data_IF_757063871673
#
_entry.id   IF_757063871673
#
_cell.length_a   1.000
_cell.length_b   1.000
_cell.length_c   1.000
_cell.angle_alpha   90.00
_cell.angle_beta   90.00
_cell.angle_gamma   90.00
#
_symmetry.space_group_name_H-M   'P 1'
#
loop_
_entity.id
_entity.type
_entity.pdbx_description
1 polymer ?
#
# COMPACT_ATOMS: atom_id res chain seq x y z
N UNK A 1 45.80 -25.13 0.20
CA UNK A 1 45.96 -23.86 0.82
C UNK A 1 44.65 -23.79 1.99
N UNK A 2 44.54 -24.26 2.63
CA UNK A 2 44.86 -24.14 4.35
C UNK A 2 44.66 -22.35 4.64
N UNK A 3 44.14 -22.42 5.38
CA UNK A 3 43.71 -22.55 6.79
C UNK A 3 42.17 -22.27 7.72
N UNK A 4 41.81 -22.95 8.59
CA UNK A 4 40.68 -22.61 9.82
C UNK A 4 41.23 -21.94 10.43
N UNK A 5 40.77 -21.59 11.74
CA UNK A 5 41.00 -21.69 13.14
C UNK A 5 40.29 -22.32 13.61
N UNK A 6 39.87 -23.75 14.31
CA UNK A 6 39.16 -23.94 15.62
C UNK A 6 39.12 -23.25 16.81
N UNK A 7 37.87 -23.94 17.48
CA UNK A 7 37.77 -23.82 18.81
C UNK A 7 36.54 -24.93 19.22
N UNK A 8 36.87 -26.10 19.90
CA UNK A 8 35.83 -27.12 20.38
C UNK A 8 35.71 -26.80 22.09
N UNK A 9 34.72 -27.69 22.16
CA UNK A 9 34.56 -28.68 23.43
C UNK A 9 33.21 -27.90 24.68
N UNK A 10 32.24 -29.02 24.69
CA UNK A 10 31.15 -28.64 25.72
C UNK A 10 31.40 -30.20 26.62
N UNK A 11 31.54 -29.99 28.00
CA UNK A 11 30.23 -30.61 28.93
C UNK A 11 30.18 -29.85 29.77
N UNK A 12 28.37 -29.77 29.89
CA UNK A 12 27.29 -31.08 30.22
C UNK A 12 27.27 -30.88 32.12
N UNK A 13 26.68 -30.81 32.97
CA UNK A 13 26.13 -31.22 34.21
C UNK A 13 25.91 -30.05 35.41
N UNK A 14 25.34 -29.89 36.20
CA UNK A 14 24.19 -30.39 36.79
C UNK A 14 23.95 -29.86 38.10
N UNK A 15 23.01 -29.67 38.92
CA UNK A 15 22.54 -30.24 39.88
C UNK A 15 22.63 -29.01 41.14
N UNK A 16 21.38 -28.12 41.33
CA UNK A 16 20.00 -28.13 41.87
C UNK A 16 21.09 -28.07 43.93
N UNK A 17 20.40 -26.94 44.45
CA UNK A 17 20.34 -26.27 45.83
C UNK A 17 19.02 -25.72 46.09
N UNK A 18 17.46 -26.19 46.28
CA UNK A 18 17.08 -25.82 47.08
C UNK A 18 16.43 -26.01 48.29
N UNK A 19 16.67 -25.06 49.29
CA UNK A 19 15.87 -25.08 50.92
C UNK A 19 15.61 -23.86 51.36
N UNK A 20 14.22 -23.70 51.30
CA UNK A 20 13.77 -23.14 52.64
C UNK A 20 13.66 -24.55 53.70
N UNK A 21 13.00 -24.66 54.77
CA UNK A 21 12.23 -23.77 55.37
C UNK A 21 12.93 -23.26 57.05
N UNK A 22 11.46 -22.64 57.44
CA UNK A 22 10.80 -22.89 58.80
C UNK A 22 10.61 -21.12 59.45
N UNK A 23 9.30 -20.76 59.02
CA UNK A 23 8.26 -20.78 60.21
C UNK A 23 8.24 -19.88 61.35
N UNK A 24 7.50 -18.95 61.30
CA UNK A 24 6.98 -18.46 62.87
C UNK A 24 5.23 -17.37 62.34
N UNK A 25 4.56 -17.82 62.68
CA UNK A 25 3.00 -17.53 63.02
C UNK A 25 2.96 -16.23 63.76
N UNK A 26 1.96 -15.33 63.21
CA UNK A 26 0.81 -15.10 63.53
C UNK A 26 -0.13 -14.11 63.09
N UNK A 27 -1.17 -14.72 63.37
CA UNK A 27 -2.78 -14.43 63.23
C UNK A 27 -3.31 -13.15 62.26
N UNK A 28 -4.39 -13.23 61.83
CA UNK A 28 -5.10 -12.08 60.84
C UNK A 28 -6.59 -12.40 60.03
N UNK A 29 -7.38 -13.33 59.98
CA UNK A 29 -8.38 -13.51 59.74
C UNK A 29 -8.42 -13.17 58.30
N UNK A 30 -8.95 -14.14 57.52
CA UNK A 30 -10.20 -14.55 56.48
C UNK A 30 -10.44 -15.56 55.79
N UNK A 31 -10.82 -16.66 56.36
CA UNK A 31 -11.67 -17.95 55.38
C UNK A 31 -10.67 -18.67 54.67
N UNK A 32 -10.18 -19.83 55.00
CA UNK A 32 -9.88 -20.88 54.04
C UNK A 32 -10.17 -22.46 54.72
N UNK A 33 -11.63 -22.61 54.31
CA UNK A 33 -11.98 -24.49 54.64
C UNK A 33 -12.22 -25.19 53.62
N UNK A 34 -11.38 -25.95 53.35
CA UNK A 34 -11.98 -27.45 52.57
C UNK A 34 -11.79 -27.55 51.17
N UNK A 35 -11.08 -28.07 50.51
CA UNK A 35 -10.67 -29.18 50.02
C UNK A 35 -11.44 -30.05 49.76
N UNK A 36 -11.46 -30.47 48.01
CA UNK A 36 -11.52 -31.69 47.76
C UNK A 36 -10.69 -31.86 45.98
N UNK A 37 -10.11 -32.97 45.86
CA UNK A 37 -9.56 -33.24 44.66
C UNK A 37 -10.82 -33.56 43.17
N UNK A 38 -10.40 -32.90 42.33
CA UNK A 38 -10.34 -34.30 40.78
C UNK A 38 -11.69 -34.01 39.97
N UNK A 39 -11.59 -33.31 39.12
CA UNK A 39 -12.04 -33.09 37.65
C UNK A 39 -13.78 -32.93 37.19
N UNK A 40 -13.84 -32.38 36.98
CA UNK A 40 -14.93 -32.43 35.60
C UNK A 40 -16.03 -31.11 35.57
N UNK A 41 -15.57 -30.42 34.19
CA UNK A 41 -16.73 -30.17 33.44
C UNK A 41 -17.87 -29.45 34.40
N UNK A 42 -17.80 -28.25 33.39
CA UNK A 42 -18.82 -26.90 32.98
C UNK A 42 -19.17 -25.86 34.46
N UNK A 43 -19.01 -24.66 33.94
CA UNK A 43 -19.57 -23.42 33.58
C UNK A 43 -18.96 -22.55 33.25
N UNK A 44 -19.01 -21.92 32.31
CA UNK A 44 -19.52 -19.81 31.52
C UNK A 44 -18.21 -19.19 32.26
N UNK A 45 -17.51 -18.58 31.70
CA UNK A 45 -16.72 -17.31 31.35
C UNK A 45 -17.76 -16.91 30.17
N UNK A 46 -18.57 -15.71 30.26
CA UNK A 46 -19.32 -14.86 29.43
C UNK A 46 -18.34 -14.18 28.01
N UNK A 47 -17.87 -14.97 26.86
CA UNK A 47 -17.23 -14.02 26.03
C UNK A 47 -18.31 -13.46 25.30
N UNK A 48 -17.98 -11.39 25.27
CA UNK A 48 -18.81 -10.78 24.47
C UNK A 48 -18.40 -11.68 23.02
N UNK A 49 -20.16 -11.27 22.11
CA UNK A 49 -20.10 -11.56 20.75
C UNK A 49 -19.34 -11.02 19.92
N UNK A 50 -18.43 -12.62 18.89
CA UNK A 50 -17.72 -11.72 18.03
C UNK A 50 -18.15 -11.22 16.92
N UNK A 51 -17.67 -10.73 16.04
CA UNK A 51 -18.18 -9.39 14.98
C UNK A 51 -17.70 -9.51 13.61
N UNK A 52 -18.20 -8.93 12.87
CA UNK A 52 -18.13 -9.27 10.80
C UNK A 52 -16.68 -9.49 10.51
N UNK A 53 -15.94 -8.73 11.09
CA UNK A 53 -14.43 -8.30 10.81
C UNK A 53 -13.46 -9.44 10.69
N UNK A 54 -14.16 -10.35 11.46
CA UNK A 54 -13.30 -11.31 12.16
C UNK A 54 -13.64 -12.34 10.54
N UNK A 55 -14.99 -12.60 10.20
CA UNK A 55 -15.12 -13.04 8.93
C UNK A 55 -14.08 -12.54 7.57
N UNK A 56 -14.24 -11.47 7.33
CA UNK A 56 -13.41 -10.80 6.60
C UNK A 56 -12.31 -11.23 6.66
N UNK A 57 -10.95 -11.19 7.93
CA UNK A 57 -10.15 -11.52 8.11
C UNK A 57 -9.75 -13.21 7.62
N UNK A 58 -10.54 -14.26 8.18
CA UNK A 58 -10.09 -15.54 7.54
C UNK A 58 -10.30 -15.74 6.23
N UNK A 59 -11.13 -14.86 5.55
CA UNK A 59 -11.49 -15.10 4.41
C UNK A 59 -10.04 -14.22 3.46
N UNK A 60 -9.62 -13.69 4.00
CA UNK A 60 -8.38 -12.57 3.55
C UNK A 60 -6.97 -13.47 3.61
N UNK A 61 -7.42 -14.36 4.54
CA UNK A 61 -5.90 -15.41 5.14
C UNK A 61 -5.74 -16.57 4.32
N UNK A 62 -7.32 -16.72 4.16
CA UNK A 62 -7.44 -18.38 3.16
C UNK A 62 -7.22 -18.15 1.81
N UNK A 63 -7.53 -16.39 1.37
CA UNK A 63 -6.91 -16.03 -0.04
C UNK A 63 -5.04 -15.99 -0.20
N UNK A 64 -4.77 -15.37 0.67
CA UNK A 64 -3.15 -15.12 1.06
C UNK A 64 -2.59 -16.48 0.79
N UNK A 65 -3.74 -17.82 1.53
CA UNK A 65 -2.57 -19.01 1.61
C UNK A 65 -3.10 -20.03 0.62
N UNK A 66 -4.14 -19.91 -0.08
CA UNK A 66 -4.12 -20.64 -1.23
C UNK A 66 -3.29 -20.02 -2.15
N UNK A 67 -3.27 -18.18 -2.52
CA UNK A 67 -1.91 -18.40 -3.77
C UNK A 67 -0.61 -18.39 -2.99
N UNK A 68 -0.44 -19.00 -2.01
CA UNK A 68 0.75 -19.40 -1.50
C UNK A 68 1.25 -20.77 -1.13
N UNK A 69 0.21 -21.54 -1.21
CA UNK A 69 -0.08 -23.19 -1.60
C UNK A 69 -0.06 -23.67 -3.21
N UNK A 70 0.16 -22.31 -4.01
CA UNK A 70 0.06 -22.65 -5.46
C UNK A 70 1.73 -22.79 -5.63
N UNK A 71 2.41 -22.37 -4.58
CA UNK A 71 3.89 -23.45 -4.77
C UNK A 71 4.06 -24.28 -3.98
N UNK A 72 4.32 -25.45 -4.15
CA UNK A 72 4.10 -26.36 -2.97
C UNK A 72 4.74 -26.40 -2.04
N UNK A 73 4.43 -26.22 -0.67
CA UNK A 73 4.64 -26.26 0.91
C UNK A 73 3.70 -27.34 1.33
N UNK A 74 3.84 -28.45 1.25
CA UNK A 74 3.68 -29.70 1.97
C UNK A 74 3.84 -29.02 3.45
N UNK A 75 2.45 -28.81 4.55
CA UNK A 75 2.50 -28.70 5.71
C UNK A 75 1.67 -29.56 6.70
N UNK A 76 2.68 -30.43 7.31
CA UNK A 76 2.41 -31.87 8.07
C UNK A 76 1.15 -31.68 9.14
N UNK A 77 0.05 -31.76 8.82
CA UNK A 77 -0.70 -32.54 9.32
C UNK A 77 -1.23 -31.57 10.88
N UNK A 78 -1.60 -30.57 10.60
CA UNK A 78 -2.63 -30.06 11.37
C UNK A 78 -3.94 -29.06 10.82
N UNK A 79 -5.10 -29.82 12.03
CA UNK A 79 -6.26 -29.58 11.56
C UNK A 79 -6.55 -28.30 12.50
N UNK A 80 -6.85 -26.81 11.95
CA UNK A 80 -7.49 -25.84 13.26
C UNK A 80 -9.05 -25.59 13.09
N UNK A 81 -9.65 -26.19 13.32
CA UNK A 81 -11.50 -25.88 13.54
C UNK A 81 -11.52 -24.99 13.67
N UNK A 82 -12.08 -23.87 13.04
CA UNK A 82 -12.92 -22.73 13.11
C UNK A 82 -13.97 -22.61 13.12
N UNK A 83 -14.61 -21.92 14.56
CA UNK A 83 -16.03 -22.00 14.74
C UNK A 83 -16.26 -20.61 14.78
N UNK A 84 -17.17 -20.35 14.51
CA UNK A 84 -17.70 -18.94 14.01
C UNK A 84 -17.47 -17.42 14.17
N UNK A 85 -18.08 -16.78 13.27
CA UNK A 85 -17.21 -15.41 12.66
C UNK A 85 -18.35 -14.85 12.01
N UNK A 86 -18.89 -13.30 12.69
CA UNK A 86 -20.14 -13.06 12.20
C UNK A 86 -20.81 -11.54 12.91
N UNK A 87 -20.57 -10.83 11.93
CA UNK A 87 -21.60 -9.66 12.01
C UNK A 87 -21.44 -7.67 12.46
N UNK A 88 -20.11 -7.19 12.46
CA UNK A 88 -20.16 -6.21 13.39
C UNK A 88 -18.74 -5.05 13.82
N UNK A 89 -17.96 -4.86 12.89
CA UNK A 89 -16.97 -3.79 13.07
C UNK A 89 -16.54 -2.78 12.22
N UNK A 90 -16.81 -2.37 11.04
CA UNK A 90 -16.45 -2.14 10.09
C UNK A 90 -15.28 -1.02 9.53
N UNK A 91 -14.24 -1.73 9.54
CA UNK A 91 -13.08 -1.21 8.68
C UNK A 91 -13.93 0.11 7.68
N UNK A 92 -12.82 1.53 7.86
CA UNK A 92 -12.86 1.93 6.82
C UNK A 92 -12.77 1.24 5.29
N UNK A 93 -13.45 0.96 4.13
CA UNK A 93 -12.77 -0.11 3.80
C UNK A 93 -12.52 0.37 2.39
N UNK A 94 -11.18 0.29 2.79
CA UNK A 94 -10.20 1.29 1.82
C UNK A 94 -9.76 -0.24 0.59
N UNK A 95 -10.64 -1.14 0.69
CA UNK A 95 -10.88 -2.35 -0.28
C UNK A 95 -12.51 -3.02 -0.11
N UNK A 96 -13.12 -2.99 -1.43
CA UNK A 96 -14.25 -3.45 -1.44
C UNK A 96 -14.48 -4.87 -0.93
N UNK A 97 -15.90 -4.65 -0.23
CA UNK A 97 -15.82 -6.26 0.24
C UNK A 97 -15.95 -7.09 -1.43
N UNK A 98 -15.68 -8.06 -1.03
CA UNK A 98 -15.73 -9.52 -1.26
C UNK A 98 -17.07 -9.63 -2.69
N UNK A 99 -16.84 -9.49 -3.46
CA UNK A 99 -17.91 -10.02 -5.03
C UNK A 99 -18.17 -8.50 -5.90
N UNK A 100 -17.37 -7.49 -5.82
CA UNK A 100 -17.45 -6.00 -6.38
C UNK A 100 -15.91 -5.88 -7.54
N UNK A 101 -15.27 -7.59 -7.62
CA UNK A 101 -14.39 -7.66 -8.25
C UNK A 101 -14.95 -8.04 -9.59
N UNK A 102 -15.43 -6.63 -10.73
CA UNK A 102 -15.76 -6.12 -11.85
C UNK A 102 -14.20 -5.89 -12.15
N UNK A 103 -14.03 -6.73 -13.63
CA UNK A 103 -12.67 -6.58 -13.87
C UNK A 103 -11.67 -5.14 -14.28
N UNK A 104 -12.59 -3.94 -13.95
CA UNK A 104 -12.22 -3.06 -14.47
C UNK A 104 -11.08 -2.04 -13.20
N UNK A 105 -11.48 -2.89 -12.14
CA UNK A 105 -11.09 -1.80 -11.01
C UNK A 105 -9.72 -1.39 -10.53
N UNK A 106 -8.58 -1.89 -11.53
CA UNK A 106 -7.36 -1.60 -11.14
C UNK A 106 -6.58 -0.22 -11.14
N UNK A 107 -7.71 0.55 -11.24
CA UNK A 107 -8.09 2.25 -11.52
C UNK A 107 -8.43 2.90 -10.45
N UNK A 108 -9.22 2.21 -9.72
CA UNK A 108 -10.16 2.57 -8.52
C UNK A 108 -9.75 2.54 -7.67
N UNK A 109 -8.60 2.19 -6.88
CA UNK A 109 -7.88 1.32 -5.42
C UNK A 109 -7.34 3.06 -4.91
N UNK A 110 -6.64 3.58 -5.73
CA UNK A 110 -5.63 4.93 -4.95
C UNK A 110 -6.90 6.26 -5.11
N UNK A 111 -8.18 6.32 -6.56
CA UNK A 111 -8.96 6.90 -5.96
C UNK A 111 -9.95 7.12 -5.02
N UNK A 112 -10.27 5.51 -4.97
CA UNK A 112 -11.77 5.40 -4.22
C UNK A 112 -11.02 5.29 -2.52
N UNK A 113 -9.59 5.22 -2.41
CA UNK A 113 -9.07 5.55 -0.91
C UNK A 113 -8.96 6.47 -0.85
N UNK A 114 -8.79 7.58 -1.83
CA UNK A 114 -8.69 8.85 -1.68
C UNK A 114 -9.97 9.52 -0.74
N UNK A 115 -11.03 8.87 -1.87
CA UNK A 115 -12.73 9.65 -1.58
C UNK A 115 -13.08 9.18 -0.39
N UNK A 116 -12.87 7.69 0.04
CA UNK A 116 -12.95 7.29 1.25
C UNK A 116 -12.59 8.32 2.67
N UNK A 117 -10.95 8.94 2.26
CA UNK A 117 -10.52 9.63 3.80
C UNK A 117 -11.01 11.09 3.28
N UNK A 118 -11.54 11.07 1.84
CA UNK A 118 -11.81 12.58 2.27
C UNK A 118 -13.14 12.87 2.47
N UNK A 119 -14.45 11.93 2.77
CA UNK A 119 -15.43 11.58 3.38
C UNK A 119 -15.68 11.76 5.14
N UNK A 120 -14.36 10.91 5.39
CA UNK A 120 -13.70 10.80 6.55
C UNK A 120 -13.25 12.13 7.02
N UNK A 121 -13.41 13.11 6.58
CA UNK A 121 -12.95 15.18 6.44
C UNK A 121 -11.28 14.59 6.88
N UNK A 122 -10.59 13.66 6.43
CA UNK A 122 -9.19 13.84 6.36
C UNK A 122 -8.27 14.27 5.26
N UNK A 123 -7.37 15.06 5.47
CA UNK A 123 -6.55 15.27 4.11
C UNK A 123 -5.49 13.88 3.74
N UNK A 124 -5.70 13.48 2.76
CA UNK A 124 -4.59 12.58 2.27
C UNK A 124 -3.42 12.96 1.61
N UNK A 125 -2.14 12.26 2.13
CA UNK A 125 -0.91 13.24 1.49
C UNK A 125 -0.39 11.53 1.05
N UNK A 126 -0.15 11.41 -0.76
CA UNK A 126 0.73 10.58 -1.65
C UNK A 126 2.03 10.87 -1.09
N UNK A 127 2.41 9.43 -1.34
CA UNK A 127 3.35 9.30 -1.37
C UNK A 127 4.03 7.50 -1.23
N UNK A 128 5.51 7.31 -1.23
CA UNK A 128 6.16 6.47 -1.23
C UNK A 128 7.16 6.09 -0.56
N UNK A 129 7.44 5.02 -0.22
CA UNK A 129 8.69 4.46 0.63
C UNK A 129 9.88 3.39 -0.57
N UNK A 130 11.17 4.62 -0.18
CA UNK A 130 12.00 3.84 -2.06
C UNK A 130 12.77 3.12 -1.06
N UNK A 131 13.14 1.52 -1.12
CA UNK A 131 14.01 1.19 -0.48
C UNK A 131 14.80 0.54 -1.48
N UNK A 132 16.17 0.94 -1.82
CA UNK A 132 16.55 0.17 -3.35
C UNK A 132 18.24 0.47 -2.79
N UNK A 133 19.11 -0.83 -3.63
CA UNK A 133 20.25 -0.29 -3.51
C UNK A 133 21.08 -0.21 -2.17
N UNK A 134 20.22 -0.37 -1.00
CA UNK A 134 20.59 -0.11 0.39
C UNK A 134 20.77 1.66 0.22
N UNK A 135 19.84 1.60 -0.07
CA UNK A 135 19.43 3.13 0.43
C UNK A 135 17.48 2.97 0.47
N UNK A 136 17.27 4.10 1.73
CA UNK A 136 15.98 4.35 2.06
C UNK A 136 15.85 5.72 2.25
N UNK A 137 14.64 6.35 1.48
CA UNK A 137 13.67 7.43 1.76
C UNK A 137 12.20 7.09 1.61
N UNK A 138 11.41 8.07 2.06
CA UNK A 138 10.30 8.28 2.08
C UNK A 138 9.75 10.02 1.23
N UNK A 139 9.02 9.75 -0.10
CA UNK A 139 8.99 10.45 -0.87
C UNK A 139 7.80 10.72 -0.71
N UNK A 140 7.30 11.89 -0.71
CA UNK A 140 5.78 12.52 -0.26
C UNK A 140 5.93 13.62 -1.90
N UNK A 141 4.66 13.65 -2.05
CA UNK A 141 4.27 14.54 -3.64
C UNK A 141 3.90 16.01 -2.89
N UNK A 142 4.53 16.90 -3.23
CA UNK A 142 4.05 17.79 -2.32
C UNK A 142 3.09 18.82 -3.87
N UNK A 143 2.94 18.50 -4.92
CA UNK A 143 2.20 18.91 -6.11
C UNK A 143 1.66 17.68 -7.24
N UNK A 144 1.14 17.99 -8.42
CA UNK A 144 0.68 16.96 -9.40
C UNK A 144 1.98 16.80 -9.88
N UNK A 145 3.08 17.73 -10.28
CA UNK A 145 4.45 17.53 -11.27
C UNK A 145 5.33 16.48 -10.08
N UNK A 146 5.36 16.80 -8.67
CA UNK A 146 6.24 15.65 -7.59
C UNK A 146 4.93 14.35 -7.87
N UNK A 147 3.72 14.31 -7.96
CA UNK A 147 3.12 12.78 -8.23
C UNK A 147 3.79 12.57 -9.29
N UNK A 148 3.41 13.13 -10.78
CA UNK A 148 4.21 12.61 -11.96
C UNK A 148 5.58 11.86 -12.07
N UNK A 149 6.07 12.55 -11.14
CA UNK A 149 7.96 12.37 -11.06
C UNK A 149 7.63 11.13 -9.87
N UNK A 150 7.23 10.82 -8.62
CA UNK A 150 7.38 10.07 -8.34
C UNK A 150 6.58 8.70 -9.02
N UNK A 151 5.48 8.53 -9.74
CA UNK A 151 5.26 7.03 -10.46
C UNK A 151 6.50 7.03 -11.71
N UNK A 152 7.04 8.24 -12.03
CA UNK A 152 8.59 8.00 -12.79
C UNK A 152 9.50 7.48 -12.29
N UNK A 153 9.67 7.91 -11.20
CA UNK A 153 10.65 7.06 -10.10
C UNK A 153 10.36 5.96 -9.96
N UNK A 154 9.34 5.64 -9.11
CA UNK A 154 8.83 4.09 -9.16
C UNK A 154 8.66 3.35 -10.20
N UNK A 155 8.07 3.58 -10.93
CA UNK A 155 8.21 2.90 -12.62
C UNK A 155 9.72 2.80 -12.81
N UNK A 156 10.58 4.02 -13.04
CA UNK A 156 12.36 3.00 -13.09
C UNK A 156 12.54 2.12 -12.36
N UNK A 157 12.13 2.28 -10.99
CA UNK A 157 12.67 1.34 -9.94
C UNK A 157 12.14 0.08 -9.76
N UNK A 158 11.00 -0.09 -10.47
CA UNK A 158 10.60 -1.59 -11.18
C UNK A 158 10.51 -1.90 -12.61
N UNK A 159 10.90 -1.52 -13.72
CA UNK A 159 11.44 -1.24 -14.91
C UNK A 159 12.29 -1.59 -15.36
N UNK A 160 14.09 -0.72 -14.45
CA UNK A 160 15.27 -0.59 -14.97
C UNK A 160 15.58 -1.75 -14.39
N UNK A 161 16.92 -2.63 -15.06
CA UNK A 161 18.10 -3.06 -14.36
C UNK A 161 18.76 -2.17 -13.81
N UNK A 162 19.56 -2.23 -12.48
CA UNK A 162 20.39 -1.37 -12.16
C UNK A 162 20.27 0.11 -11.72
N UNK A 163 19.06 0.05 -11.10
CA UNK A 163 17.68 1.13 -10.86
C UNK A 163 18.59 1.40 -9.08
N UNK A 164 19.18 3.31 -9.79
CA UNK A 164 20.25 4.05 -8.65
C UNK A 164 19.02 5.06 -8.16
N UNK A 165 19.17 4.89 -7.00
CA UNK A 165 17.90 5.78 -6.26
C UNK A 165 18.19 7.08 -5.79
N UNK A 166 19.79 7.44 -5.42
CA UNK A 166 20.59 8.82 -5.49
C UNK A 166 19.98 9.46 -6.99
N UNK A 167 20.45 8.78 -8.05
CA UNK A 167 20.12 9.32 -9.38
C UNK A 167 19.20 9.43 -9.24
N UNK A 168 18.33 8.71 -9.59
CA UNK A 168 16.60 8.82 -9.74
C UNK A 168 15.97 10.14 -9.16
N UNK A 169 15.97 10.20 -7.47
CA UNK A 169 16.10 11.22 -6.85
C UNK A 169 16.69 12.71 -7.56
N UNK A 170 17.77 12.46 -7.87
CA UNK A 170 18.54 14.03 -8.39
C UNK A 170 17.32 14.10 -9.36
N UNK A 171 16.95 13.06 -10.90
CA UNK A 171 16.36 13.80 -12.03
C UNK A 171 14.92 14.14 -11.50
N UNK A 172 14.24 13.49 -10.62
CA UNK A 172 12.96 13.48 -10.42
C UNK A 172 12.31 14.20 -9.47
N UNK A 173 13.32 15.20 -8.49
CA UNK A 173 13.15 16.15 -7.29
C UNK A 173 11.92 16.59 -7.57
N UNK A 174 11.97 17.49 -8.79
CA UNK A 174 11.00 18.41 -8.59
C UNK A 174 9.36 17.99 -8.00
N UNK A 175 8.90 18.82 -7.14
CA UNK A 175 7.52 18.31 -6.81
C UNK A 175 7.36 17.61 -5.54
N UNK A 176 8.69 17.12 -5.04
CA UNK A 176 9.01 16.21 -4.31
C UNK A 176 9.12 16.83 -3.09
N UNK A 177 9.02 15.80 -1.79
CA UNK A 177 9.28 15.97 -0.47
C UNK A 177 10.08 15.00 0.00
N UNK A 178 11.33 14.84 0.04
CA UNK A 178 12.25 13.84 0.34
C UNK A 178 12.70 13.38 2.19
N UNK A 179 12.15 12.64 2.86
CA UNK A 179 12.78 12.01 4.18
C UNK A 179 13.61 10.58 3.90
N UNK A 180 14.64 11.20 4.93
CA UNK A 180 15.08 9.92 5.13
C UNK A 180 16.44 9.58 6.28
N UNK A 181 16.73 9.00 6.75
CA UNK A 181 17.56 8.65 8.05
C UNK A 181 18.82 8.19 7.15
N UNK A 182 19.31 7.94 5.89
CA UNK A 182 20.17 7.19 5.06
C UNK A 182 20.84 8.37 4.98
N UNK A 183 22.39 8.67 5.99
CA UNK A 183 23.36 9.41 5.56
C UNK A 183 24.62 9.41 4.08
N UNK A 184 24.36 8.22 3.66
CA UNK A 184 25.04 8.02 2.72
C UNK A 184 23.79 8.77 1.09
N UNK A 185 22.34 8.83 1.47
CA UNK A 185 21.91 9.04 0.36
C UNK A 185 21.61 10.86 0.26
N UNK A 186 21.32 11.12 1.79
CA UNK A 186 21.27 12.47 2.15
C UNK A 186 22.49 13.14 1.68
N UNK A 187 23.34 12.71 1.96
CA UNK A 187 24.92 13.06 1.43
C UNK A 187 25.14 13.31 0.24
N UNK A 188 24.55 13.00 -0.90
CA UNK A 188 24.76 12.45 -2.14
C UNK A 188 23.65 13.71 -2.67
N UNK A 189 22.23 13.62 -1.96
CA UNK A 189 21.40 14.43 -2.75
C UNK A 189 21.63 16.11 -2.11
N UNK A 190 22.22 16.15 -1.56
CA UNK A 190 22.66 17.59 -0.78
C UNK A 190 23.12 18.59 -1.60
N UNK A 191 24.14 17.52 -2.15
CA UNK A 191 25.29 17.96 -3.39
C UNK A 191 24.76 19.01 -4.39
N UNK A 192 23.24 18.63 -4.48
CA UNK A 192 22.42 19.05 -5.61
C UNK A 192 21.29 19.91 -5.17
N UNK A 193 20.50 20.02 -4.39
CA UNK A 193 19.59 20.84 -3.36
C UNK A 193 19.04 20.00 -1.94
N UNK A 194 19.63 21.04 -0.83
CA UNK A 194 19.08 21.13 0.35
C UNK A 194 17.48 21.06 1.09
N UNK A 195 16.83 21.79 -0.51
CA UNK A 195 15.64 21.94 -0.78
C UNK A 195 14.44 20.50 -0.21
N UNK A 196 13.37 20.80 0.62
CA UNK A 196 12.48 19.55 0.35
C UNK A 196 13.07 18.60 0.77
N UNK A 197 14.24 18.71 1.57
CA UNK A 197 15.36 17.04 2.33
C UNK A 197 15.20 17.41 3.64
N UNK A 198 14.65 16.18 4.42
CA UNK A 198 14.43 16.32 5.69
C UNK A 198 15.22 14.99 5.85
N UNK A 199 15.70 15.05 7.54
CA UNK A 199 15.95 13.76 8.28
C UNK A 199 15.07 13.45 8.99
N UNK A 200 14.60 12.09 8.85
CA UNK A 200 13.52 11.06 9.28
C UNK A 200 14.15 10.80 10.98
N UNK A 201 13.24 11.16 11.72
CA UNK A 201 13.28 10.55 12.95
C UNK A 201 12.23 10.02 14.05
N UNK A 202 12.81 8.63 14.06
CA UNK A 202 11.17 7.79 14.43
C UNK A 202 11.63 7.24 15.46
N UNK A 203 10.71 6.81 16.30
CA UNK A 203 11.09 6.35 17.53
C UNK A 203 11.02 4.50 17.72
N UNK A 204 11.88 3.87 18.00
CA UNK A 204 12.74 2.78 17.84
C UNK A 204 13.70 2.79 16.77
N UNK A 205 13.83 3.38 16.03
CA UNK A 205 14.62 3.67 14.80
C UNK A 205 16.07 4.43 15.10
N UNK A 206 16.49 3.97 15.84
CA UNK A 206 17.99 5.09 16.21
C UNK A 206 17.87 6.59 16.19
N UNK A 207 16.90 7.30 16.64
CA UNK A 207 16.56 8.56 17.10
C UNK A 207 17.90 9.41 17.04
N UNK A 208 18.64 9.46 17.64
CA UNK A 208 19.64 10.05 18.31
C UNK A 208 20.84 10.13 17.36
N UNK A 209 20.98 9.11 16.65
CA UNK A 209 21.72 9.37 15.49
C UNK A 209 21.35 10.22 14.11
N UNK A 210 19.75 9.51 13.95
CA UNK A 210 18.77 10.87 13.18
C UNK A 210 19.33 12.37 13.32
N UNK A 211 19.42 12.49 14.58
CA UNK A 211 19.52 14.04 15.16
C UNK A 211 20.73 14.55 15.34
N UNK A 212 21.75 13.25 15.14
CA UNK A 212 23.20 13.72 15.05
C UNK A 212 23.28 14.17 13.54
N UNK A 213 22.82 13.44 12.80
CA UNK A 213 23.37 13.59 11.42
C UNK A 213 22.12 14.65 11.01
N UNK A 214 20.82 15.16 11.44
CA UNK A 214 20.21 16.37 11.23
C UNK A 214 21.32 17.99 11.69
N UNK A 215 22.41 17.78 12.59
CA UNK A 215 22.80 18.90 12.64
C UNK A 215 24.26 18.62 11.90
N UNK A 216 24.48 17.86 11.83
CA UNK A 216 25.89 17.69 10.57
C UNK A 216 25.55 17.72 9.70
N UNK A 217 24.35 17.44 8.90
CA UNK A 217 23.92 18.22 7.56
C UNK A 217 23.40 19.56 7.41
N UNK A 218 22.81 20.21 8.53
CA UNK A 218 22.47 21.31 8.70
C UNK A 218 20.98 21.15 7.94
N UNK A 219 20.19 20.29 7.90
CA UNK A 219 18.73 19.55 7.51
C UNK A 219 18.06 19.72 8.75
N UNK A 220 16.62 20.26 8.47
CA UNK A 220 15.36 19.88 9.17
C UNK A 220 15.05 18.67 9.53
N UNK A 221 15.16 18.27 10.92
CA UNK A 221 14.58 16.67 11.40
C UNK A 221 12.82 16.58 10.67
N UNK A 222 12.72 15.52 10.95
CA UNK A 222 11.13 15.40 10.52
C UNK A 222 10.51 13.94 11.15
N UNK A 223 8.92 14.21 12.32
CA UNK A 223 8.69 13.07 13.23
C UNK A 223 8.00 12.34 12.31
N UNK A 224 8.58 10.83 12.48
CA UNK A 224 7.62 9.96 11.68
C UNK A 224 7.26 8.73 12.55
N UNK A 225 6.04 7.96 12.62
CA UNK A 225 6.12 6.97 13.21
C UNK A 225 6.57 5.48 12.48
N UNK A 226 7.19 5.55 11.42
CA UNK A 226 7.33 4.28 10.64
C UNK A 226 5.89 3.04 11.09
N UNK A 227 4.61 3.88 11.09
CA UNK A 227 3.56 2.82 11.57
C UNK A 227 3.88 1.89 10.30
N UNK A 228 3.85 0.76 10.87
CA UNK A 228 3.13 -0.92 9.45
C UNK A 228 1.78 -1.50 10.51
N UNK A 229 1.83 -0.72 11.85
CA UNK A 229 0.31 -1.18 12.48
C UNK A 229 -0.47 -0.33 12.86
N UNK A 230 -1.95 -0.69 12.70
CA UNK A 230 -3.17 0.01 13.48
C UNK A 230 -2.91 0.29 14.98
N UNK A 231 -2.81 -0.88 15.53
CA UNK A 231 -2.82 -1.22 17.09
C UNK A 231 -1.58 -2.34 17.54
N UNK A 232 -1.08 -1.71 18.65
CA UNK A 232 -0.27 -3.06 19.19
C UNK A 232 -0.35 -4.38 19.67
N UNK A 233 -1.77 -4.63 19.37
CA UNK A 233 -2.57 -6.47 19.28
C UNK A 233 -2.01 -6.53 17.83
N UNK A 234 -1.95 -6.15 16.86
CA UNK A 234 -1.61 -6.72 15.73
C UNK A 234 -0.30 -7.19 15.07
N UNK A 235 0.62 -6.89 16.55
CA UNK A 235 1.94 -7.53 16.47
C UNK A 235 1.95 -9.47 15.92
N UNK A 236 1.56 -9.76 16.52
CA UNK A 236 1.51 -10.96 15.82
C UNK A 236 0.88 -11.73 14.42
N UNK A 237 0.08 -10.84 13.94
CA UNK A 237 -0.50 -11.03 12.64
C UNK A 237 0.51 -10.28 11.51
N UNK A 238 1.21 -9.45 11.97
CA UNK A 238 2.34 -8.88 10.94
C UNK A 238 3.26 -10.08 10.67
N UNK A 239 3.83 -10.37 12.64
CA UNK A 239 4.67 -11.57 12.03
C UNK A 239 4.42 -12.69 11.30
N UNK A 240 3.33 -12.92 11.22
CA UNK A 240 2.87 -14.44 10.23
C UNK A 240 2.49 -13.26 8.65
N UNK A 241 2.26 -12.52 8.70
CA UNK A 241 2.27 -12.26 6.82
C UNK A 241 3.81 -11.91 6.82
N UNK A 242 4.54 -11.12 6.98
CA UNK A 242 5.73 -11.51 7.24
C UNK A 242 6.90 -12.64 7.07
N UNK A 243 6.51 -13.66 7.72
CA UNK A 243 6.52 -15.06 8.12
C UNK A 243 6.34 -15.66 6.38
N UNK A 244 5.29 -15.35 6.27
CA UNK A 244 5.07 -16.04 4.63
C UNK A 244 5.55 -15.31 3.69
N UNK A 245 5.54 -13.69 3.63
CA UNK A 245 6.29 -12.82 2.48
C UNK A 245 7.80 -13.42 2.66
N UNK A 246 8.63 -13.39 3.77
CA UNK A 246 9.95 -14.10 3.41
C UNK A 246 10.15 -15.12 3.16
N UNK A 247 9.10 -16.10 3.22
CA UNK A 247 8.91 -17.68 3.34
C UNK A 247 9.77 -18.13 4.32
N UNK A 248 9.83 -17.49 5.95
CA UNK A 248 10.60 -17.93 6.79
C UNK A 248 9.59 -18.45 7.77
N UNK A 249 9.59 -19.55 8.61
CA UNK A 249 9.37 -20.07 9.90
C UNK A 249 9.34 -18.91 10.80
N UNK A 250 8.16 -18.86 11.54
CA UNK A 250 7.69 -17.37 12.84
C UNK A 250 8.71 -17.41 13.48
N UNK A 251 9.45 -18.47 13.78
CA UNK A 251 10.78 -18.81 14.84
C UNK A 251 12.08 -18.27 14.29
N UNK A 252 11.68 -18.29 12.91
CA UNK A 252 12.92 -17.47 12.34
C UNK A 252 13.10 -16.33 11.82
N UNK A 253 12.51 -15.26 12.16
CA UNK A 253 11.87 -14.06 11.94
C UNK A 253 13.21 -13.13 13.00
N UNK A 254 13.67 -12.75 12.42
CA UNK A 254 15.11 -11.58 12.83
C UNK A 254 13.83 -10.50 13.44
N UNK A 255 14.69 -9.54 14.43
CA UNK A 255 14.26 -8.16 14.45
C UNK A 255 13.95 -7.20 13.19
N UNK A 256 14.47 -7.55 11.94
CA UNK A 256 14.50 -6.32 11.17
C UNK A 256 13.20 -7.06 9.73
N UNK A 257 12.99 -8.42 10.38
CA UNK A 257 12.05 -9.09 9.58
C UNK A 257 10.63 -8.40 10.03
N UNK A 258 10.46 -8.39 11.21
CA UNK A 258 9.86 -7.44 11.97
C UNK A 258 9.36 -6.13 12.63
N UNK A 259 7.93 -5.98 12.48
CA UNK A 259 7.76 -4.30 13.21
C UNK A 259 8.07 -4.80 14.46
N UNK A 260 8.70 -3.20 14.73
CA UNK A 260 9.62 -2.51 16.24
C UNK A 260 7.85 -2.40 17.11
N UNK A 261 8.14 -2.87 18.27
CA UNK A 261 6.91 -1.60 19.57
C UNK A 261 5.99 -0.65 18.76
N UNK A 262 7.23 0.20 18.49
CA UNK A 262 6.99 1.69 18.37
C UNK A 262 6.14 1.99 16.54
N UNK A 263 6.49 0.75 15.64
CA UNK A 263 5.50 0.76 14.16
C UNK A 263 4.51 0.63 14.26
N UNK A 264 3.39 1.40 15.27
CA UNK A 264 2.50 1.62 15.70
C UNK A 264 1.91 3.04 15.07
N UNK A 265 0.45 3.16 14.74
CA UNK A 265 -0.26 4.55 14.65
C UNK A 265 -0.37 5.12 15.74
N UNK A 266 0.64 5.78 16.55
CA UNK A 266 0.74 6.72 17.30
C UNK A 266 -0.45 7.63 17.34
N UNK A 267 -1.32 7.89 18.85
CA UNK A 267 -2.11 9.20 19.37
C UNK A 267 -1.31 10.70 19.06
N UNK A 268 -1.75 11.65 18.69
CA UNK A 268 -0.77 13.13 18.90
C UNK A 268 -0.15 13.06 19.93
N UNK A 269 -1.27 12.58 21.48
CA UNK A 269 -0.19 12.93 22.78
C UNK A 269 1.04 11.89 22.51
N UNK A 270 0.76 10.69 22.23
CA UNK A 270 1.67 9.95 22.57
C UNK A 270 2.74 9.80 21.97
N UNK A 271 2.72 10.41 20.54
CA UNK A 271 4.27 11.08 19.73
C UNK A 271 4.57 12.31 20.15
N UNK A 272 4.21 13.03 20.28
CA UNK A 272 4.57 14.52 21.45
C UNK A 272 5.49 14.10 22.85
N UNK A 273 4.95 12.77 23.53
CA UNK A 273 5.89 12.64 24.55
C UNK A 273 7.09 11.85 24.06
N UNK A 274 7.26 11.39 22.60
CA UNK A 274 8.55 10.99 22.67
C UNK A 274 9.63 11.84 22.15
N UNK A 275 8.92 13.41 21.81
CA UNK A 275 10.32 14.46 21.32
C UNK A 275 9.97 15.60 22.49
N UNK A 276 10.14 15.09 23.72
CA UNK A 276 10.26 16.60 24.21
C UNK A 276 11.56 16.90 24.13
N UNK A 277 12.81 16.42 23.46
CA UNK A 277 14.30 16.87 22.96
C UNK A 277 14.28 17.29 21.91
N UNK A 278 13.11 17.51 20.88
CA UNK A 278 13.17 18.13 19.51
C UNK A 278 11.40 18.28 18.95
N UNK A 279 11.14 19.36 19.64
CA UNK A 279 9.54 19.83 19.20
C UNK A 279 9.79 20.14 17.49
N UNK A 280 10.65 20.78 17.14
CA UNK A 280 10.79 21.33 15.90
C UNK A 280 10.94 20.49 14.42
N UNK A 281 10.89 18.87 15.20
CA UNK A 281 10.51 18.02 14.14
C UNK A 281 8.97 17.45 14.44
N UNK A 282 8.34 17.65 15.29
CA UNK A 282 6.86 17.56 14.94
C UNK A 282 6.59 18.59 13.99
N UNK A 283 6.82 20.00 14.61
CA UNK A 283 6.35 20.95 14.04
C UNK A 283 6.91 20.55 12.11
N UNK A 284 7.32 20.34 12.10
CA UNK A 284 8.03 20.13 10.53
C UNK A 284 7.33 19.51 9.86
N UNK A 285 6.84 18.07 10.45
CA UNK A 285 6.07 17.29 10.32
C UNK A 285 4.29 17.22 9.61
N UNK A 286 4.37 18.73 10.73
CA UNK A 286 2.56 19.22 10.45
C UNK A 286 3.01 20.34 9.27
N UNK A 287 3.75 21.08 8.89
CA UNK A 287 4.34 21.74 8.14
C UNK A 287 4.08 21.23 6.71
N UNK A 288 4.94 20.02 6.48
CA UNK A 288 4.97 19.26 5.22
C UNK A 288 3.47 19.10 5.45
N UNK A 289 2.95 18.24 6.27
CA UNK A 289 1.57 17.89 6.03
C UNK A 289 0.41 18.93 5.10
N UNK A 290 0.57 20.39 5.11
CA UNK A 290 0.27 21.48 4.81
C UNK A 290 0.50 22.12 3.79
N UNK A 291 1.72 21.78 3.59
CA UNK A 291 2.27 22.06 2.23
C UNK A 291 1.80 20.85 0.45
N UNK A 292 1.73 19.73 1.19
CA UNK A 292 1.11 18.61 0.46
C UNK A 292 -0.13 19.29 0.03
N UNK A 293 -0.30 19.13 -1.79
CA UNK A 293 -1.66 18.67 -1.73
C UNK A 293 -2.54 17.96 -1.69
N UNK A 294 -3.85 18.37 -1.06
CA UNK A 294 -4.73 17.67 -0.38
C UNK A 294 -5.87 17.16 -1.44
N UNK A 295 -6.13 18.26 -2.83
CA UNK A 295 -7.02 17.89 -3.31
C UNK A 295 -6.45 17.39 -4.83
N UNK A 296 -6.78 15.90 -4.56
CA UNK A 296 -6.37 15.28 -5.90
C UNK A 296 -7.40 14.60 -6.59
N UNK A 297 -7.37 14.93 -8.36
CA UNK A 297 -8.81 14.54 -9.24
C UNK A 297 -7.49 13.50 -10.19
N UNK A 298 -8.51 12.31 -9.98
CA UNK A 298 -7.82 11.06 -11.39
C UNK A 298 -9.06 10.81 -12.01
N UNK A 299 -10.28 11.67 -12.01
CA UNK A 299 -11.73 11.08 -12.64
C UNK A 299 -11.63 11.33 -14.29
N UNK A 300 -10.57 12.37 -14.33
CA UNK A 300 -10.20 13.28 -16.00
C UNK A 300 -10.17 11.88 -16.86
N UNK A 301 -10.93 11.32 -17.52
CA UNK A 301 -10.70 10.39 -18.94
C UNK A 301 -9.64 11.39 -19.97
N UNK A 302 -8.42 10.26 -20.15
CA UNK A 302 -7.60 10.75 -21.22
C UNK A 302 -7.45 9.74 -22.12
N UNK A 303 -8.32 10.50 -23.38
CA UNK A 303 -7.75 9.34 -24.46
C UNK A 303 -6.57 9.82 -25.63
N UNK A 304 -6.25 8.38 -25.91
CA UNK A 304 -4.78 9.47 -26.69
C UNK A 304 -5.60 9.56 -28.17
N UNK A 305 -4.55 10.59 -28.78
CA UNK A 305 -5.28 11.11 -29.97
C UNK A 305 -5.24 10.33 -30.90
N UNK A 306 -5.90 10.12 -31.87
CA UNK A 306 -6.66 9.39 -32.84
C UNK A 306 -5.35 10.27 -34.08
N UNK A 307 -4.34 9.52 -34.49
CA UNK A 307 -3.30 9.77 -35.47
C UNK A 307 -2.87 11.64 -35.48
N UNK A 308 -2.53 11.91 -33.85
CA UNK A 308 -2.45 13.25 -33.67
C UNK A 308 -2.89 14.29 -34.14
N UNK A 309 -4.64 14.04 -34.72
CA UNK A 309 -5.58 14.82 -34.76
C UNK A 309 -5.76 15.50 -33.90
N UNK A 310 -6.26 16.64 -34.11
CA UNK A 310 -6.64 17.92 -33.15
C UNK A 310 -8.30 17.37 -32.98
N UNK A 311 -8.73 18.20 -31.84
CA UNK A 311 -10.18 18.08 -31.50
C UNK A 311 -11.18 18.06 -32.26
N UNK A 312 -11.26 18.88 -33.37
CA UNK A 312 -11.91 19.35 -34.53
C UNK A 312 -11.84 18.69 -35.97
N UNK A 313 -10.55 18.46 -36.11
CA UNK A 313 -10.02 17.24 -36.83
C UNK A 313 -10.59 15.82 -36.62
N UNK A 314 -10.79 15.25 -35.78
CA UNK A 314 -10.83 14.04 -35.20
C UNK A 314 -12.92 14.17 -35.18
N UNK A 315 -13.38 15.15 -34.62
CA UNK A 315 -14.75 15.05 -35.13
C UNK A 315 -14.93 15.16 -36.61
N UNK A 316 -14.50 15.90 -37.26
CA UNK A 316 -14.93 15.81 -38.75
C UNK A 316 -14.42 14.89 -39.68
N UNK A 317 -13.73 13.69 -39.03
CA UNK A 317 -12.97 12.43 -39.56
C UNK A 317 -14.01 11.56 -39.18
N UNK A 318 -14.77 11.22 -38.11
CA UNK A 318 -15.74 10.45 -37.25
C UNK A 318 -16.87 11.28 -38.15
N UNK A 319 -17.39 12.52 -38.38
CA UNK A 319 -18.56 12.80 -39.48
C UNK A 319 -18.35 11.85 -40.41
N UNK A 320 -17.27 12.27 -41.40
CA UNK A 320 -17.25 11.74 -42.19
C UNK A 320 -17.26 9.67 -42.32
N UNK A 321 -16.56 8.97 -41.75
CA UNK A 321 -17.02 7.78 -41.51
C UNK A 321 -17.93 7.80 -40.79
N UNK A 322 -18.77 8.24 -39.92
CA UNK A 322 -20.06 7.85 -39.78
C UNK A 322 -20.80 7.48 -40.79
N UNK A 323 -20.98 8.67 -41.85
CA UNK A 323 -21.58 9.08 -42.60
C UNK A 323 -21.69 7.85 -43.93
N UNK A 324 -20.33 7.59 -44.13
CA UNK A 324 -20.17 6.41 -45.03
C UNK A 324 -20.39 5.17 -44.35
N UNK A 325 -19.96 5.23 -43.13
CA UNK A 325 -20.81 4.00 -42.52
C UNK A 325 -22.42 3.13 -42.21
N UNK A 326 -23.00 4.80 -42.35
CA UNK A 326 -24.46 4.74 -42.46
C UNK A 326 -24.97 4.55 -43.81
N UNK A 327 -24.50 4.96 -45.04
CA UNK A 327 -24.49 4.53 -46.17
C UNK A 327 -24.14 3.19 -46.75
N UNK A 328 -23.64 2.63 -45.92
CA UNK A 328 -23.18 1.18 -46.10
C UNK A 328 -23.68 0.17 -45.50
N UNK A 329 -24.39 0.65 -44.19
CA UNK A 329 -25.69 -0.22 -43.44
C UNK A 329 -27.12 -0.29 -43.84
N UNK A 330 -27.30 1.21 -44.68
CA UNK A 330 -28.48 1.68 -44.44
C UNK A 330 -28.87 1.85 -46.38
N UNK A 331 -28.12 1.86 -46.90
CA UNK A 331 -28.20 1.95 -48.16
C UNK A 331 -28.73 3.77 -48.83
N UNK A 332 -29.49 4.37 -48.34
CA UNK A 332 -30.08 5.65 -48.02
C UNK A 332 -30.12 6.23 -47.16
N UNK A 333 -29.66 7.63 -47.03
CA UNK A 333 -29.86 8.28 -45.35
C UNK A 333 -31.74 8.99 -45.37
N UNK A 334 -32.37 8.64 -44.92
CA UNK A 334 -33.42 9.14 -44.55
C UNK A 334 -33.58 10.24 -43.38
N UNK A 335 -34.30 11.16 -43.52
CA UNK A 335 -34.44 12.02 -42.37
C UNK A 335 -34.74 11.63 -41.34
N UNK A 336 -34.94 10.52 -40.82
CA UNK A 336 -34.90 10.03 -39.66
C UNK A 336 -33.79 9.37 -39.53
N UNK A 337 -32.95 8.60 -39.97
CA UNK A 337 -31.75 8.66 -39.77
C UNK A 337 -30.75 10.01 -39.69
N UNK A 338 -31.20 11.35 -40.42
CA UNK A 338 -30.11 12.39 -40.68
C UNK A 338 -30.27 12.99 -39.16
N UNK A 339 -32.03 12.75 -38.94
CA UNK A 339 -31.78 13.58 -37.18
C UNK A 339 -30.90 12.78 -36.33
N UNK A 340 -31.14 11.21 -36.68
CA UNK A 340 -30.24 10.28 -35.05
C UNK A 340 -29.03 10.82 -35.37
N UNK A 341 -28.42 10.93 -36.24
CA UNK A 341 -26.79 10.62 -36.73
C UNK A 341 -26.64 12.21 -36.41
N UNK A 342 -27.39 13.58 -36.28
CA UNK A 342 -27.01 14.87 -36.07
C UNK A 342 -27.08 14.37 -34.53
N UNK A 343 -27.89 14.18 -33.67
CA UNK A 343 -28.14 14.49 -32.46
C UNK A 343 -27.10 13.53 -32.20
N UNK A 344 -26.38 12.97 -32.75
CA UNK A 344 -25.36 11.32 -31.55
C UNK A 344 -23.93 12.25 -32.06
N UNK A 345 -23.70 12.93 -33.20
CA UNK A 345 -22.45 13.35 -33.18
C UNK A 345 -22.74 14.59 -32.08
N UNK A 346 -23.59 15.71 -32.47
CA UNK A 346 -23.33 16.34 -31.25
C UNK A 346 -23.47 16.49 -29.62
N UNK A 347 -23.19 15.11 -29.62
CA UNK A 347 -23.26 14.71 -28.44
C UNK A 347 -21.81 13.92 -28.05
N UNK A 348 -21.66 13.68 -29.29
CA UNK A 348 -19.75 12.97 -28.96
C UNK A 348 -19.25 14.00 -29.05
N UNK A 349 -19.58 15.38 -29.95
CA UNK A 349 -18.65 16.61 -30.16
C UNK A 349 -18.66 17.40 -28.51
N UNK A 350 -19.97 17.63 -28.02
CA UNK A 350 -19.81 17.69 -26.46
C UNK A 350 -19.24 17.25 -25.12
N UNK A 351 -19.16 15.70 -25.54
CA UNK A 351 -18.25 15.35 -24.97
C UNK A 351 -16.71 14.65 -25.00
N UNK A 352 -16.30 15.41 -26.25
CA UNK A 352 -15.44 15.12 -26.69
C UNK A 352 -14.68 13.79 -26.95
N UNK A 353 -15.64 12.92 -27.43
CA UNK A 353 -14.92 11.60 -27.37
C UNK A 353 -14.96 11.45 -28.64
N UNK A 354 -14.61 12.08 -29.94
CA UNK A 354 -14.61 11.62 -31.03
C UNK A 354 -13.22 10.36 -31.66
N UNK A 355 -12.00 11.37 -30.60
CA UNK A 355 -10.95 10.11 -30.49
C UNK A 355 -10.92 8.72 -30.33
N UNK A 356 -12.22 8.48 -29.29
CA UNK A 356 -12.39 7.23 -28.63
C UNK A 356 -13.04 6.48 -29.89
N UNK A 357 -14.07 6.69 -30.21
CA UNK A 357 -14.91 6.64 -31.52
C UNK A 357 -13.61 6.16 -32.96
N UNK A 358 -12.69 6.77 -33.28
CA UNK A 358 -12.07 6.34 -34.30
C UNK A 358 -10.97 5.23 -33.77
N UNK A 359 -10.63 5.32 -32.63
CA UNK A 359 -9.43 4.07 -31.99
C UNK A 359 -10.27 2.88 -32.48
N UNK A 360 -11.66 3.39 -31.72
CA UNK A 360 -12.65 1.53 -31.42
C UNK A 360 -12.75 1.38 -32.98
N UNK A 361 -13.11 2.34 -33.11
CA UNK A 361 -13.35 1.80 -34.72
C UNK A 361 -12.59 0.47 -35.54
N UNK A 362 -10.84 1.22 -35.48
CA UNK A 362 -9.79 0.90 -36.00
C UNK A 362 -9.45 -0.42 -34.99
N UNK A 363 -9.58 -0.46 -33.69
CA UNK A 363 -9.04 -1.54 -33.00
C UNK A 363 -10.81 -3.01 -33.48
N UNK A 364 -11.81 -2.63 -34.20
CA UNK A 364 -12.89 -3.61 -34.36
C UNK A 364 -13.10 -3.87 -35.44
N UNK A 365 -12.07 -3.07 -36.84
CA UNK A 365 -12.29 -3.02 -37.92
C UNK A 365 -11.20 -4.65 -38.39
N UNK A 366 -12.80 -5.60 -39.36
CA UNK A 366 -11.51 -6.91 -39.17
C UNK A 366 -10.61 -6.82 -40.15
N UNK A 367 -10.17 -5.46 -41.22
CA UNK A 367 -8.94 -4.97 -41.92
C UNK A 367 -7.85 -4.38 -41.35
N UNK A 368 -7.68 -4.78 -40.42
CA UNK A 368 -6.87 -3.56 -39.05
C UNK A 368 -5.56 -3.72 -40.15
N UNK A 369 -4.86 -2.29 -40.13
CA UNK A 369 -3.54 -1.92 -40.85
C UNK A 369 -2.24 -2.46 -40.64
N UNK A 370 -2.34 -3.05 -39.06
CA UNK A 370 -1.29 -4.11 -39.44
C UNK A 370 -1.29 -5.78 -39.38
N UNK A 371 -0.80 -6.61 -39.98
CA UNK A 371 -1.21 -7.93 -40.41
C UNK A 371 -1.00 -8.97 -39.28
N UNK A 372 -1.07 -8.30 -38.23
CA UNK A 372 -0.87 -9.70 -37.07
C UNK A 372 -2.59 -9.77 -36.23
N UNK A 373 -3.32 -9.01 -36.79
CA UNK A 373 -4.57 -8.93 -35.96
C UNK A 373 -5.86 -9.63 -36.45
N UNK A 374 -5.82 -10.11 -37.81
CA UNK A 374 -6.88 -10.32 -38.98
C UNK A 374 -7.33 -12.11 -37.99
N UNK A 375 -6.43 -12.75 -36.57
CA UNK A 375 -7.24 -13.80 -35.73
C UNK A 375 -7.86 -13.64 -35.24
N UNK A 376 -8.21 -12.45 -34.52
CA UNK A 376 -9.22 -12.28 -33.27
C UNK A 376 -10.94 -11.46 -33.73
N UNK A 377 -11.68 -12.69 -33.47
CA UNK A 377 -13.54 -12.38 -33.71
C UNK A 377 -13.97 -11.57 -33.22
N UNK A 378 -14.69 -10.48 -33.23
CA UNK A 378 -15.03 -9.25 -32.51
C UNK A 378 -16.29 -10.27 -32.55
N UNK A 379 -17.25 -9.80 -31.27
CA UNK A 379 -18.45 -10.17 -31.48
C UNK A 379 -19.39 -9.69 -31.97
N UNK A 380 -20.76 -10.09 -33.21
CA UNK A 380 -21.69 -9.57 -33.46
C UNK A 380 -22.03 -8.13 -32.86
N UNK A 381 -22.32 -7.66 -31.97
CA UNK A 381 -22.97 -7.09 -30.94
C UNK A 381 -21.75 -5.65 -31.17
N UNK A 382 -20.71 -5.35 -31.35
CA UNK A 382 -20.06 -4.85 -31.93
C UNK A 382 -19.63 -4.04 -33.26
N UNK A 383 -20.31 -4.90 -34.14
CA UNK A 383 -20.30 -4.81 -35.59
C UNK A 383 -21.53 -3.65 -36.13
#
# INVERSE_FOLDING_TARGET
MRLRPEVGAVPAGGGVRNTYPAHGQDSGRTHLDHILHGWGNRKTCFTPALTDMDILLFAAAEELFERTCRRRVRVKGMRLVLGRITDTDRQLRLFPARGAWEKTQKITALQGALDQVREAGIQPIIGAEADAGGYRAVILARNTDGYSNLCRLLSDLHCKKGFHLPGALENYREGLIVISDDSKLISYLRKYSSGNLFVEMSPGHLMRRALALAGRFRLPPVATSRAVLLNESDHEIHRVLRAIALNKKLSRLSADDQASEMDVLLSPDRIADLYPHCPEALENAAAIAQECVADWDFQGTIFPPFRDMDRDEAICELEKRTRQGALRRYGTISDNIERRLKKELSLIRDKGFAHYFLVVEELVDPEPPCANWQKYTVSPRMR
#
